data_IF_893240845450
#
_entry.id   IF_893240845450
#
_cell.length_a   1.000
_cell.length_b   1.000
_cell.length_c   1.000
_cell.angle_alpha   90.00
_cell.angle_beta   90.00
_cell.angle_gamma   90.00
#
_symmetry.space_group_name_H-M   'P 1'
#
loop_
_entity.id
_entity.type
_entity.pdbx_description
1 polymer ?
#
# COMPACT_ATOMS: atom_id res chain seq x y z
N UNK A 1 6.28 19.03 9.60
CA UNK A 1 5.35 19.86 10.50
C UNK A 1 3.99 19.34 10.72
N UNK A 2 3.51 19.51 9.90
CA UNK A 2 1.87 19.37 10.07
C UNK A 2 1.21 17.46 10.46
N UNK A 3 2.25 17.23 9.34
CA UNK A 3 1.88 15.74 9.19
C UNK A 3 2.29 14.53 10.56
N UNK A 4 3.66 15.19 11.30
CA UNK A 4 3.95 14.61 12.20
C UNK A 4 2.86 14.56 13.24
N UNK A 5 2.51 15.43 13.38
CA UNK A 5 1.46 16.14 14.67
C UNK A 5 0.23 15.68 14.16
N UNK A 6 -0.48 15.02 12.69
CA UNK A 6 -1.76 13.84 12.62
C UNK A 6 -1.21 13.14 13.17
N UNK A 7 -0.14 12.06 12.61
CA UNK A 7 0.46 10.50 12.93
C UNK A 7 0.43 10.58 14.16
N UNK A 8 1.02 11.44 15.44
CA UNK A 8 1.53 11.46 16.46
C UNK A 8 0.00 11.08 16.74
N UNK A 9 -0.83 12.02 16.93
CA UNK A 9 -2.55 12.30 17.62
C UNK A 9 -3.06 10.63 17.39
N UNK A 10 -2.76 10.32 16.06
CA UNK A 10 -3.78 9.19 15.55
C UNK A 10 -3.20 7.74 16.03
N UNK A 11 -1.66 7.88 16.42
CA UNK A 11 -1.04 6.86 16.81
C UNK A 11 -1.50 6.73 18.31
N UNK A 12 -1.27 7.80 18.78
CA UNK A 12 -2.03 7.83 20.35
C UNK A 12 -3.41 7.28 20.71
N UNK A 13 -4.11 7.49 19.43
CA UNK A 13 -5.71 7.11 19.25
C UNK A 13 -5.75 5.50 19.66
N UNK A 14 -5.22 5.27 18.49
CA UNK A 14 -4.92 3.42 18.14
C UNK A 14 -4.56 2.87 18.98
N UNK A 15 -3.34 3.58 19.83
CA UNK A 15 -2.79 2.42 21.24
C UNK A 15 -3.69 2.65 22.28
N UNK A 16 -4.52 3.65 22.40
CA UNK A 16 -5.45 3.50 23.31
C UNK A 16 -6.95 2.89 23.37
N UNK A 17 -7.27 2.32 22.09
CA UNK A 17 -8.25 1.57 21.55
C UNK A 17 -7.60 -0.02 21.75
N UNK A 18 -6.28 -0.26 21.17
CA UNK A 18 -5.55 -1.67 21.21
C UNK A 18 -5.65 -1.72 22.74
N UNK A 19 -5.27 -0.89 24.00
CA UNK A 19 -5.29 -1.17 25.52
C UNK A 19 -6.62 -1.37 25.69
N UNK A 20 -7.23 -0.96 25.18
CA UNK A 20 -9.03 -0.85 25.94
C UNK A 20 -9.40 -2.38 25.45
N UNK A 21 -9.58 -2.49 23.96
CA UNK A 21 -9.57 -4.09 23.63
C UNK A 21 -9.07 -5.10 24.26
N UNK A 22 -7.63 -5.15 24.80
CA UNK A 22 -6.54 -6.10 26.07
C UNK A 22 -7.13 -5.94 27.42
N UNK A 23 -7.99 -4.99 27.58
CA UNK A 23 -8.15 -4.84 29.19
C UNK A 23 -9.27 -6.10 29.25
N UNK A 24 -9.10 -6.97 30.61
CA UNK A 24 -10.23 -7.44 31.20
C UNK A 24 -11.15 -6.63 31.76
N UNK A 25 -12.44 -7.37 31.36
CA UNK A 25 -13.56 -6.92 31.76
C UNK A 25 -13.66 -6.14 33.58
N UNK A 26 -13.71 -4.93 33.78
CA UNK A 26 -13.96 -4.71 35.10
C UNK A 26 -15.16 -5.50 35.30
N UNK A 27 -14.85 -6.34 36.68
CA UNK A 27 -16.12 -6.91 37.54
C UNK A 27 -16.39 -5.85 38.81
N UNK A 28 -17.64 -4.79 38.22
CA UNK A 28 -18.30 -4.21 38.88
C UNK A 28 -18.08 -4.92 40.00
N UNK A 29 -18.45 -3.66 41.00
CA UNK A 29 -18.56 -3.81 42.40
C UNK A 29 -19.98 -4.57 42.59
N UNK A 30 -20.83 -4.30 41.87
CA UNK A 30 -21.82 -4.93 42.20
C UNK A 30 -22.26 -6.63 41.38
N UNK A 31 -20.97 -7.07 40.82
CA UNK A 31 -21.14 -8.47 40.93
C UNK A 31 -20.69 -9.09 41.47
N UNK A 32 -19.96 -8.51 42.48
CA UNK A 32 -19.76 -9.18 43.87
C UNK A 32 -20.65 -9.01 44.95
N UNK A 33 -21.97 -8.15 44.98
CA UNK A 33 -23.17 -7.88 45.86
C UNK A 33 -24.02 -8.83 45.20
N UNK A 34 -23.96 -10.13 44.44
CA UNK A 34 -24.99 -10.80 43.99
C UNK A 34 -26.13 -10.25 43.88
N UNK A 35 -26.48 -8.98 43.14
CA UNK A 35 -27.64 -8.43 42.55
C UNK A 35 -27.25 -8.38 40.61
N UNK A 36 -27.54 -9.39 40.35
CA UNK A 36 -28.15 -8.65 38.38
C UNK A 36 -28.39 -10.13 38.24
N UNK A 37 -29.74 -9.99 37.63
CA UNK A 37 -30.87 -10.68 37.20
C UNK A 37 -29.82 -10.81 35.84
N UNK A 38 -30.48 -11.76 35.11
CA UNK A 38 -29.95 -12.28 33.72
C UNK A 38 -30.70 -10.97 32.20
N UNK A 39 -29.53 -10.42 32.09
CA UNK A 39 -29.89 -9.46 30.82
C UNK A 39 -28.98 -8.92 29.91
N UNK A 40 -28.81 -9.84 29.20
CA UNK A 40 -28.14 -9.13 27.60
C UNK A 40 -27.09 -9.56 27.67
N UNK A 41 -26.75 -10.73 26.25
CA UNK A 41 -24.82 -10.80 26.25
C UNK A 41 -24.49 -9.59 26.05
N UNK A 42 -23.12 -9.68 26.04
CA UNK A 42 -22.11 -8.24 26.24
C UNK A 42 -22.00 -8.14 24.43
N UNK A 43 -22.98 -6.89 24.12
CA UNK A 43 -22.99 -5.93 23.09
C UNK A 43 -21.96 -4.88 23.34
N UNK A 44 -20.49 -5.78 23.42
CA UNK A 44 -19.58 -4.60 23.53
C UNK A 44 -19.10 -4.21 21.48
N UNK A 45 -19.14 -3.01 21.23
CA UNK A 45 -18.88 -3.07 20.03
C UNK A 45 -17.62 -3.30 19.50
N UNK A 46 -17.28 -3.42 18.20
CA UNK A 46 -15.79 -4.21 18.64
C UNK A 46 -15.00 -2.91 18.19
N UNK A 47 -14.38 -3.43 19.19
CA UNK A 47 -13.30 -2.00 19.85
C UNK A 47 -12.53 -1.05 19.05
N UNK A 48 -12.46 -2.02 17.50
CA UNK A 48 -11.77 -1.58 16.66
C UNK A 48 -12.36 -0.80 15.36
N UNK A 49 -13.89 -0.98 15.78
CA UNK A 49 -14.62 -0.60 14.53
C UNK A 49 -14.40 1.32 14.20
N UNK A 50 -14.55 1.98 12.88
CA UNK A 50 -13.83 3.23 12.77
C UNK A 50 -15.38 3.89 12.79
N UNK A 51 -15.55 4.54 13.92
CA UNK A 51 -16.65 6.18 14.17
C UNK A 51 -16.65 6.81 13.16
N UNK A 52 -15.92 6.62 11.75
CA UNK A 52 -15.57 7.79 10.62
C UNK A 52 -14.87 7.42 9.75
N UNK A 53 -14.83 7.90 8.80
CA UNK A 53 -13.47 8.00 7.51
C UNK A 53 -11.93 8.67 9.28
N UNK A 54 -11.06 7.53 8.16
CA UNK A 54 -9.82 8.02 9.84
C UNK A 54 -8.95 8.91 8.43
N UNK A 55 -9.10 10.19 9.39
CA UNK A 55 -8.57 11.29 8.44
C UNK A 55 -6.70 11.04 7.89
N UNK A 56 -5.78 9.99 8.04
CA UNK A 56 -4.50 9.69 7.62
C UNK A 56 -5.18 8.92 6.47
N UNK A 57 -6.05 7.82 6.64
CA UNK A 57 -6.53 7.61 5.06
C UNK A 57 -7.23 8.35 3.93
N UNK A 58 -7.89 9.55 4.57
CA UNK A 58 -8.57 10.45 3.70
C UNK A 58 -6.97 11.01 3.25
N UNK A 59 -6.30 11.99 3.85
CA UNK A 59 -5.08 12.53 3.77
C UNK A 59 -4.42 11.76 2.70
N UNK A 60 -4.18 10.36 2.58
CA UNK A 60 -3.36 9.70 1.86
C UNK A 60 -3.83 9.64 0.25
N UNK A 61 -5.34 9.47 0.28
CA UNK A 61 -5.84 9.79 -0.92
C UNK A 61 -5.66 11.08 -1.63
N UNK A 62 -5.89 12.39 -0.77
CA UNK A 62 -5.20 13.61 -1.52
C UNK A 62 -3.84 13.80 -1.72
N UNK A 63 -2.96 13.23 -1.11
CA UNK A 63 -1.70 13.00 -1.11
C UNK A 63 -1.87 12.42 -3.04
N UNK A 64 -1.92 11.43 -2.34
CA UNK A 64 -1.93 10.52 -3.78
C UNK A 64 -2.16 11.40 -5.37
N UNK A 65 -3.53 11.53 -5.12
CA UNK A 65 -4.05 12.09 -6.63
C UNK A 65 -3.06 13.39 -6.86
N UNK A 66 -2.57 13.66 -6.12
CA UNK A 66 -1.98 15.23 -6.15
C UNK A 66 -0.30 14.96 -6.40
N UNK A 67 -0.02 13.75 -6.16
CA UNK A 67 1.12 13.00 -6.75
C UNK A 67 1.25 12.83 -8.03
N UNK A 68 0.17 11.93 -8.19
CA UNK A 68 -0.42 11.49 -9.70
C UNK A 68 -0.63 12.78 -10.93
N UNK A 69 -1.20 13.51 -10.07
CA UNK A 69 -1.25 14.91 -11.17
C UNK A 69 0.04 15.53 -11.55
N UNK A 70 0.90 15.98 -10.47
CA UNK A 70 2.49 15.95 -10.84
C UNK A 70 3.19 15.54 -11.73
N UNK A 71 3.17 13.89 -11.60
CA UNK A 71 3.79 12.51 -11.85
C UNK A 71 3.23 13.56 -13.92
N UNK A 72 2.14 12.53 -13.89
CA UNK A 72 1.25 13.09 -15.28
C UNK A 72 1.85 14.43 -15.94
N UNK A 73 1.80 15.62 -15.50
CA UNK A 73 1.61 16.72 -15.78
C UNK A 73 3.43 16.71 -16.32
N UNK A 74 4.05 16.27 -15.77
CA UNK A 74 5.81 16.75 -15.94
C UNK A 74 6.67 16.05 -16.44
N UNK A 75 5.79 14.51 -16.60
CA UNK A 75 6.22 13.01 -17.16
C UNK A 75 7.29 13.08 -18.34
N UNK A 76 6.65 13.82 -19.63
CA UNK A 76 7.06 14.17 -20.95
C UNK A 76 8.46 15.04 -20.40
N UNK A 77 8.51 15.78 -19.73
CA UNK A 77 9.99 16.85 -19.52
C UNK A 77 10.84 16.24 -18.54
N UNK A 78 10.40 15.97 -17.72
CA UNK A 78 11.14 16.03 -16.17
C UNK A 78 10.96 14.52 -15.58
N UNK A 79 10.20 13.41 -15.81
CA UNK A 79 9.53 12.40 -14.98
C UNK A 79 9.46 10.91 -15.86
N UNK A 80 10.05 11.18 -16.76
CA UNK A 80 10.19 9.87 -17.44
C UNK A 80 11.25 9.24 -17.28
N UNK A 81 12.79 9.67 -17.18
CA UNK A 81 13.98 9.09 -16.17
C UNK A 81 14.21 8.40 -14.96
N UNK A 82 13.06 9.11 -14.38
CA UNK A 82 12.92 8.81 -12.71
C UNK A 82 11.75 8.09 -12.75
N UNK A 83 11.18 8.06 -13.57
CA UNK A 83 9.67 7.06 -13.52
C UNK A 83 10.16 5.21 -13.63
N UNK A 84 11.23 5.56 -15.14
CA UNK A 84 12.09 4.38 -15.39
C UNK A 84 13.01 3.89 -14.20
N UNK A 85 13.59 4.44 -13.85
CA UNK A 85 14.49 3.99 -12.67
C UNK A 85 14.10 3.66 -11.21
N UNK A 86 12.83 4.43 -10.83
CA UNK A 86 11.76 3.65 -9.88
C UNK A 86 11.55 1.97 -10.01
N UNK A 87 11.41 1.93 -11.32
CA UNK A 87 10.54 0.21 -12.01
C UNK A 87 9.02 0.60 -12.61
N UNK A 88 8.87 1.87 -12.29
CA UNK A 88 7.50 2.18 -13.12
C UNK A 88 6.83 2.43 -11.92
N UNK A 89 5.45 2.44 -12.36
CA UNK A 89 3.99 2.27 -11.46
C UNK A 89 3.85 0.90 -10.51
N UNK A 90 2.86 0.67 -10.05
CA UNK A 90 2.10 -0.18 -9.74
C UNK A 90 1.21 -0.30 -10.77
N UNK A 91 0.53 -1.90 -10.74
CA UNK A 91 -1.10 -1.57 -11.46
C UNK A 91 -1.68 -0.77 -11.10
N UNK A 92 -2.29 -0.50 -9.77
CA UNK A 92 -2.93 0.52 -9.11
C UNK A 92 -2.60 1.82 -9.69
N UNK A 93 -1.48 2.24 -9.38
CA UNK A 93 -1.01 3.55 -9.77
C UNK A 93 -1.21 3.94 -11.18
N UNK A 94 -0.98 2.69 -11.93
CA UNK A 94 -0.78 3.25 -13.46
C UNK A 94 -2.21 3.22 -13.88
N UNK A 95 -2.87 2.59 -13.54
CA UNK A 95 -4.38 3.08 -13.81
C UNK A 95 -5.05 4.05 -13.60
N UNK A 96 -4.35 4.77 -12.09
CA UNK A 96 -4.83 5.96 -11.49
C UNK A 96 -4.28 7.12 -12.64
N UNK A 97 -2.82 6.82 -13.09
CA UNK A 97 -2.45 7.63 -13.85
C UNK A 97 -2.93 7.87 -15.32
N UNK A 98 -3.09 6.88 -15.87
CA UNK A 98 -4.07 6.80 -16.97
C UNK A 98 -5.33 7.76 -17.39
N UNK A 99 -6.03 7.46 -16.41
CA UNK A 99 -7.19 7.86 -16.14
C UNK A 99 -7.32 9.79 -15.37
N UNK A 100 -5.96 9.90 -15.10
CA UNK A 100 -5.72 11.45 -14.74
C UNK A 100 -4.81 12.13 -16.17
N UNK A 101 -4.34 11.02 -17.31
CA UNK A 101 -3.85 12.26 -18.43
C UNK A 101 -5.19 12.34 -19.53
N UNK A 102 -4.76 13.96 -19.28
CA UNK A 102 -5.71 14.59 -20.46
C UNK A 102 -5.08 15.25 -21.39
N UNK A 103 -3.86 14.71 -21.80
CA UNK A 103 -2.44 15.01 -23.10
C UNK A 103 -2.15 13.31 -23.63
N UNK A 104 -2.67 13.37 -24.98
CA UNK A 104 -2.46 12.26 -25.42
C UNK A 104 -0.94 11.56 -25.35
N UNK A 105 -0.09 13.08 -25.89
CA UNK A 105 1.34 12.63 -25.67
C UNK A 105 1.70 11.91 -24.21
N UNK A 106 1.85 12.62 -22.86
CA UNK A 106 2.04 12.35 -21.75
C UNK A 106 1.26 10.85 -21.45
N UNK A 107 0.02 10.53 -22.40
CA UNK A 107 -1.17 8.92 -22.00
C UNK A 107 0.47 8.21 -22.89
N UNK A 108 0.75 8.40 -23.61
CA UNK A 108 1.57 7.81 -24.72
C UNK A 108 2.97 7.42 -24.49
N UNK A 109 3.45 7.73 -23.64
CA UNK A 109 4.78 8.22 -23.09
C UNK A 109 4.62 7.43 -21.35
N UNK A 110 3.75 7.23 -21.01
CA UNK A 110 3.47 6.81 -19.81
C UNK A 110 3.10 4.99 -20.29
N UNK A 111 2.31 5.06 -21.20
CA UNK A 111 2.40 3.40 -21.56
C UNK A 111 3.37 3.06 -22.23
N UNK A 112 4.31 3.63 -22.83
CA UNK A 112 5.46 3.50 -23.76
C UNK A 112 7.05 2.97 -22.42
N UNK A 113 6.26 3.76 -21.39
CA UNK A 113 8.02 3.57 -20.15
C UNK A 113 7.52 2.53 -19.61
N UNK A 114 6.17 2.85 -19.02
CA UNK A 114 5.51 1.66 -18.27
C UNK A 114 5.76 -0.07 -19.16
N UNK A 115 5.58 0.01 -20.18
CA UNK A 115 5.68 -1.22 -20.96
C UNK A 115 7.23 -1.51 -20.89
N UNK A 116 8.02 -1.05 -21.46
CA UNK A 116 9.55 -1.28 -21.49
C UNK A 116 9.82 -1.91 -20.12
N UNK A 117 9.54 -1.11 -18.93
CA UNK A 117 9.89 -1.41 -17.47
C UNK A 117 9.30 -2.93 -17.07
N UNK A 118 8.29 -3.34 -17.34
CA UNK A 118 7.37 -4.39 -16.85
C UNK A 118 8.10 -5.63 -18.24
N UNK A 119 8.54 -5.38 -19.10
CA UNK A 119 9.32 -6.07 -20.65
C UNK A 119 10.26 -6.40 -19.81
N UNK A 120 11.23 -5.82 -19.34
CA UNK A 120 12.31 -5.94 -19.10
C UNK A 120 12.06 -6.92 -17.48
N UNK A 121 11.38 -6.97 -16.31
CA UNK A 121 11.05 -7.54 -15.27
C UNK A 121 10.48 -8.57 -15.43
N UNK A 122 9.82 -8.69 -16.15
CA UNK A 122 9.03 -9.97 -16.99
C UNK A 122 10.20 -11.12 -17.34
N UNK A 123 10.96 -10.59 -18.19
CA UNK A 123 12.43 -11.14 -18.79
C UNK A 123 13.41 -12.06 -17.70
N UNK A 124 13.51 -10.86 -16.29
CA UNK A 124 14.06 -11.41 -15.04
C UNK A 124 13.42 -12.46 -14.05
N UNK A 125 12.58 -12.00 -14.64
CA UNK A 125 11.20 -13.43 -13.93
C UNK A 125 11.38 -14.69 -14.51
N UNK A 126 11.48 -14.55 -16.17
CA UNK A 126 11.42 -16.02 -16.70
C UNK A 126 12.90 -16.09 -16.52
N UNK A 127 13.78 -15.56 -16.55
CA UNK A 127 15.11 -16.13 -16.16
C UNK A 127 15.67 -16.85 -15.16
N UNK A 128 14.74 -16.69 -13.90
CA UNK A 128 14.52 -16.84 -12.31
C UNK A 128 13.67 -17.61 -12.95
N UNK A 129 12.96 -17.72 -12.78
CA UNK A 129 11.85 -19.41 -13.13
C UNK A 129 12.45 -20.45 -13.91
N UNK A 130 13.28 -20.26 -15.04
CA UNK A 130 14.44 -21.02 -15.69
C UNK A 130 15.16 -21.75 -15.23
N UNK A 131 16.41 -21.08 -14.17
CA UNK A 131 17.36 -21.16 -13.69
C UNK A 131 16.86 -22.21 -12.07
N UNK A 132 16.13 -22.24 -11.42
CA UNK A 132 15.39 -22.80 -10.89
C UNK A 132 14.80 -24.49 -11.09
N UNK A 133 14.64 -24.51 -12.15
CA UNK A 133 14.93 -25.82 -12.96
C UNK A 133 16.08 -26.57 -12.61
N UNK A 134 16.18 -27.47 -12.48
CA UNK A 134 16.89 -28.70 -11.79
C UNK A 134 18.43 -28.50 -13.25
N UNK A 135 17.95 -28.27 -14.54
CA UNK A 135 18.58 -28.71 -15.42
C UNK A 135 19.96 -27.31 -15.82
N UNK A 136 18.87 -26.28 -15.25
CA UNK A 136 20.14 -25.29 -15.58
C UNK A 136 20.33 -24.50 -14.20
N UNK A 137 20.27 -25.78 -12.84
CA UNK A 137 20.52 -24.81 -11.81
C UNK A 137 21.85 -24.75 -11.53
N UNK A 138 22.89 -25.06 -11.92
CA UNK A 138 24.29 -24.48 -12.13
C UNK A 138 24.68 -23.06 -12.75
N UNK A 139 23.65 -22.55 -13.73
CA UNK A 139 23.75 -21.29 -14.18
C UNK A 139 23.67 -20.17 -12.95
N UNK A 140 24.65 -19.26 -12.79
CA UNK A 140 24.12 -18.16 -11.81
C UNK A 140 22.87 -17.28 -11.93
N UNK A 141 22.60 -17.06 -10.95
CA UNK A 141 21.23 -16.25 -10.70
C UNK A 141 21.98 -14.81 -10.87
N UNK A 142 21.42 -13.77 -11.48
CA UNK A 142 21.89 -11.86 -11.30
C UNK A 142 21.26 -11.57 -10.59
N UNK A 143 22.18 -10.45 -9.87
CA UNK A 143 21.53 -9.55 -9.23
C UNK A 143 19.81 -9.09 -9.33
N UNK A 144 19.61 -8.56 -11.04
CA UNK A 144 18.18 -8.18 -11.38
C UNK A 144 17.37 -9.75 -11.44
N UNK A 145 17.65 -10.70 -11.44
CA UNK A 145 16.89 -12.03 -11.43
C UNK A 145 16.75 -12.22 -9.93
N UNK A 146 17.89 -12.20 -9.25
CA UNK A 146 17.16 -12.64 -7.87
C UNK A 146 16.49 -11.60 -6.80
N UNK A 147 15.89 -10.35 -7.71
CA UNK A 147 15.31 -9.41 -6.97
C UNK A 147 14.14 -9.18 -7.78
N UNK A 148 14.05 -9.70 -9.17
CA UNK A 148 12.62 -9.82 -9.62
C UNK A 148 11.71 -10.43 -9.26
N UNK A 149 11.81 -11.23 -8.10
CA UNK A 149 10.56 -11.60 -7.34
C UNK A 149 9.89 -10.14 -6.36
N UNK A 150 10.79 -9.67 -5.92
CA UNK A 150 10.02 -8.89 -4.96
C UNK A 150 9.13 -7.29 -5.74
N UNK A 151 10.18 -6.99 -6.89
CA UNK A 151 10.00 -6.02 -8.15
C UNK A 151 8.60 -6.63 -8.53
N UNK A 152 8.25 -7.73 -8.93
CA UNK A 152 6.85 -8.16 -9.45
C UNK A 152 5.59 -8.40 -8.28
N UNK A 153 5.56 -8.29 -6.57
CA UNK A 153 5.08 -8.48 -5.85
C UNK A 153 4.83 -6.92 -5.71
N UNK A 154 5.58 -5.78 -6.18
CA UNK A 154 5.69 -4.49 -6.00
C UNK A 154 4.80 -3.81 -6.71
N UNK A 155 5.01 -4.24 -8.19
CA UNK A 155 4.74 -3.71 -9.61
C UNK A 155 3.03 -4.62 -8.98
N UNK A 156 2.57 -5.07 -8.63
CA UNK A 156 1.22 -5.37 -8.83
C UNK A 156 0.30 -4.95 -7.65
N UNK A 157 0.77 -5.04 -5.99
CA UNK A 157 0.22 -5.00 -5.26
C UNK A 157 0.53 -3.16 -4.58
N UNK A 158 1.29 -2.57 -5.47
CA UNK A 158 1.78 -1.54 -4.63
C UNK A 158 2.83 -1.74 -3.47
#
# INVERSE_FOLDING_TARGET
LGVAIVHHAMLKEALRRVQRAGAPPSRSLSARLGLRKSGDGSDSPPVLEPAGQCPVCAKQVEIEARALDALVENLVDDLDGPLRDAGGLCWEHLGLALQRCSDPKAQARLVEVQSAVWEELVGHLGEFIRKRDYRFQHEPISDDEAVSIEKAIAALTG
#
